data_IF_300967632018
#
_entry.id   IF_300967632018
#
_cell.length_a   1.000
_cell.length_b   1.000
_cell.length_c   1.000
_cell.angle_alpha   90.00
_cell.angle_beta   90.00
_cell.angle_gamma   90.00
#
_symmetry.space_group_name_H-M   'P 1'
#
loop_
_entity.id
_entity.type
_entity.pdbx_description
1 polymer ?
#
# COMPACT_ATOMS: atom_id res chain seq x y z
N UNK A 1 12.87 -11.96 -11.41
CA UNK A 1 13.18 -13.18 -11.97
C UNK A 1 13.12 -14.04 -11.99
N UNK A 2 12.78 -15.20 -12.62
CA UNK A 2 12.12 -16.40 -12.84
C UNK A 2 12.98 -17.40 -12.20
N UNK A 3 13.07 -18.57 -11.29
CA UNK A 3 13.43 -19.34 -11.11
C UNK A 3 12.94 -20.92 -11.23
N UNK A 4 12.92 -22.01 -12.03
CA UNK A 4 12.73 -22.84 -12.19
C UNK A 4 13.45 -24.03 -11.76
N UNK A 5 12.98 -24.49 -10.85
CA UNK A 5 13.31 -26.47 -10.68
C UNK A 5 12.77 -27.19 -10.94
N UNK A 6 12.68 -28.54 -11.24
CA UNK A 6 11.95 -29.38 -11.78
C UNK A 6 10.65 -29.38 -11.36
N UNK A 7 10.39 -29.32 -9.44
CA UNK A 7 9.17 -29.70 -8.97
C UNK A 7 8.76 -27.95 -8.43
N UNK A 8 9.21 -27.00 -8.81
CA UNK A 8 9.15 -25.42 -7.97
C UNK A 8 9.81 -24.50 -8.64
N UNK A 9 8.09 -23.37 -9.25
CA UNK A 9 8.74 -22.01 -9.63
C UNK A 9 8.59 -21.34 -8.61
N UNK A 10 9.72 -19.73 -8.41
CA UNK A 10 9.61 -18.40 -7.75
C UNK A 10 10.13 -17.49 -8.26
N UNK A 11 9.29 -16.91 -8.03
CA UNK A 11 8.71 -15.63 -8.98
C UNK A 11 8.93 -14.43 -7.88
N UNK A 12 10.13 -13.77 -8.30
CA UNK A 12 10.24 -12.51 -7.75
C UNK A 12 10.16 -11.06 -8.44
N UNK A 13 8.97 -10.10 -7.77
CA UNK A 13 8.10 -9.06 -8.81
C UNK A 13 8.75 -7.73 -8.43
N UNK A 14 9.31 -7.04 -8.58
CA UNK A 14 9.68 -5.72 -7.47
C UNK A 14 8.60 -4.51 -8.22
N UNK A 15 7.91 -3.83 -7.26
CA UNK A 15 6.91 -2.68 -7.74
C UNK A 15 7.21 -1.33 -7.24
N UNK A 16 6.51 -0.34 -7.79
CA UNK A 16 6.67 1.04 -7.07
C UNK A 16 4.70 1.63 -7.49
N UNK A 17 4.46 2.12 -6.61
CA UNK A 17 3.09 2.52 -6.73
C UNK A 17 3.33 3.84 -6.59
N UNK A 18 2.26 4.75 -7.52
CA UNK A 18 2.33 6.60 -7.32
C UNK A 18 0.44 6.75 -7.09
N UNK A 19 0.44 7.50 -5.75
CA UNK A 19 -1.25 7.71 -5.91
C UNK A 19 -1.08 8.97 -5.37
N UNK A 20 -1.77 9.84 -5.89
CA UNK A 20 -2.28 11.51 -5.59
C UNK A 20 -3.72 11.60 -5.21
N UNK A 21 -3.80 12.23 -3.95
CA UNK A 21 -5.17 12.52 -3.67
C UNK A 21 -5.36 14.07 -4.01
N UNK A 22 -6.54 14.98 -4.40
CA UNK A 22 -6.23 16.02 -4.77
C UNK A 22 -7.94 16.80 -3.78
N UNK A 23 -7.88 18.16 -3.04
CA UNK A 23 -8.98 18.12 -2.14
C UNK A 23 -9.28 19.33 -2.95
N UNK A 24 -10.35 19.78 -2.90
CA UNK A 24 -11.12 20.91 -3.39
C UNK A 24 -11.96 21.80 -2.42
N UNK A 25 -12.34 23.14 -1.85
CA UNK A 25 -13.25 23.75 -1.62
C UNK A 25 -14.64 23.67 -2.14
N UNK A 26 -15.51 24.62 -1.56
CA UNK A 26 -17.17 24.05 -2.14
C UNK A 26 -16.93 24.94 -3.28
N UNK A 27 -16.20 26.16 -3.45
CA UNK A 27 -15.97 26.61 -4.67
C UNK A 27 -15.13 25.81 -6.43
N UNK A 28 -14.80 24.47 -6.05
CA UNK A 28 -13.97 23.39 -6.63
C UNK A 28 -12.30 24.02 -6.82
N UNK A 29 -11.77 25.23 -6.13
CA UNK A 29 -10.49 25.43 -6.17
C UNK A 29 -9.96 24.41 -5.12
N UNK A 30 -9.07 24.17 -5.89
CA UNK A 30 -7.41 23.08 -5.05
C UNK A 30 -6.63 23.50 -4.35
N UNK A 31 -7.05 23.17 -2.83
CA UNK A 31 -6.61 23.83 -1.57
C UNK A 31 -5.23 23.12 -1.26
N UNK A 32 -5.13 21.63 -1.54
CA UNK A 32 -4.54 20.64 -1.18
C UNK A 32 -4.39 19.13 -1.80
N UNK A 33 -3.07 19.09 -1.81
CA UNK A 33 -2.89 17.92 -3.04
C UNK A 33 -1.88 17.10 -1.94
N UNK A 34 -2.04 15.90 -1.35
CA UNK A 34 -1.35 14.26 -0.62
C UNK A 34 -0.89 13.60 -2.08
N UNK A 35 0.24 13.18 -2.08
CA UNK A 35 0.70 12.57 -2.81
C UNK A 35 1.58 10.83 -2.24
N UNK A 36 1.38 9.74 -2.21
CA UNK A 36 1.74 8.39 -1.85
C UNK A 36 2.98 7.92 -2.95
N UNK A 37 3.62 7.37 -2.28
CA UNK A 37 5.29 7.01 -3.65
C UNK A 37 5.44 5.41 -2.29
N UNK A 38 5.26 4.30 -2.88
CA UNK A 38 5.65 3.56 -2.20
C UNK A 38 5.94 2.18 -3.29
N UNK A 39 7.37 1.60 -2.82
CA UNK A 39 7.94 0.50 -3.43
C UNK A 39 8.00 -0.69 -2.83
N UNK A 40 8.28 -1.90 -3.08
CA UNK A 40 8.29 -2.68 -2.56
C UNK A 40 8.41 -4.17 -3.63
N UNK A 41 8.37 -5.93 -3.20
CA UNK A 41 8.68 -6.88 -3.48
C UNK A 41 7.13 -7.66 -3.49
N UNK A 42 6.71 -8.46 -4.45
CA UNK A 42 5.93 -9.43 -4.44
C UNK A 42 6.76 -10.66 -4.32
N UNK A 43 6.76 -11.37 -3.95
CA UNK A 43 7.19 -12.88 -4.40
C UNK A 43 5.83 -14.22 -4.43
N UNK A 44 5.61 -14.78 -5.15
CA UNK A 44 4.70 -16.11 -5.86
C UNK A 44 5.88 -17.07 -6.08
N UNK A 45 5.17 -18.32 -5.04
CA UNK A 45 6.20 -19.82 -4.98
C UNK A 45 4.92 -20.79 -5.74
N UNK A 46 5.36 -21.42 -6.49
CA UNK A 46 4.21 -22.66 -6.94
C UNK A 46 4.98 -24.09 -6.65
N UNK A 47 4.34 -24.77 -5.78
CA UNK A 47 4.49 -26.19 -5.72
C UNK A 47 4.14 -26.98 -6.72
N UNK A 48 4.51 -27.60 -7.14
CA UNK A 48 3.82 -29.07 -8.22
C UNK A 48 4.26 -30.16 -7.63
N UNK A 49 2.93 -30.84 -6.90
CA UNK A 49 2.54 -32.36 -6.69
C UNK A 49 2.79 -33.20 -8.15
N UNK A 50 3.51 -33.85 -8.18
CA UNK A 50 3.91 -35.02 -9.35
C UNK A 50 3.41 -36.48 -9.03
N UNK A 51 2.43 -36.44 -8.36
CA UNK A 51 1.70 -37.96 -8.02
C UNK A 51 1.00 -38.32 -8.74
N UNK A 52 1.46 -38.81 -9.66
CA UNK A 52 1.06 -39.62 -10.91
C UNK A 52 -0.83 -40.06 -10.72
N UNK A 53 -1.33 -39.55 -11.78
CA UNK A 53 -3.34 -40.13 -11.96
C UNK A 53 -3.46 -38.89 -11.65
N UNK A 54 -3.63 -37.87 -11.08
CA UNK A 54 -4.75 -36.78 -10.61
C UNK A 54 -4.26 -35.55 -11.29
N UNK A 55 -5.63 -34.64 -11.54
CA UNK A 55 -5.59 -33.53 -12.25
C UNK A 55 -4.19 -32.66 -11.08
N UNK A 56 -3.18 -31.96 -12.00
CA UNK A 56 -1.99 -31.65 -11.33
C UNK A 56 -2.47 -30.67 -10.49
N UNK A 57 -2.83 -30.63 -8.94
CA UNK A 57 -3.23 -29.60 -8.11
C UNK A 57 -1.77 -28.42 -7.70
N UNK A 58 -1.94 -27.50 -8.44
CA UNK A 58 -1.42 -26.44 -8.61
C UNK A 58 -1.43 -25.35 -7.03
N UNK A 59 -0.77 -25.28 -6.05
CA UNK A 59 -0.45 -24.63 -5.07
C UNK A 59 0.40 -23.16 -4.86
N UNK A 60 -0.80 -22.17 -5.25
CA UNK A 60 0.34 -21.19 -5.37
C UNK A 60 0.09 -20.17 -4.32
N UNK A 61 1.17 -19.56 -3.11
CA UNK A 61 1.52 -19.23 -2.36
C UNK A 61 2.27 -17.71 -3.01
N UNK A 62 1.58 -16.64 -2.17
CA UNK A 62 1.78 -15.30 -2.59
C UNK A 62 1.62 -14.07 -1.77
N UNK A 63 2.79 -13.85 -1.55
CA UNK A 63 3.87 -12.48 -0.49
C UNK A 63 4.07 -11.05 -1.13
N UNK A 64 2.94 -10.13 -0.98
CA UNK A 64 3.77 -8.73 -1.13
C UNK A 64 4.09 -7.89 0.14
N UNK A 65 5.87 -7.63 0.29
CA UNK A 65 6.19 -6.54 1.00
C UNK A 65 6.11 -5.35 0.65
N UNK A 66 5.98 -4.40 1.42
CA UNK A 66 6.20 -2.83 1.07
C UNK A 66 8.02 -3.07 1.52
N UNK A 67 8.78 -1.82 0.84
CA UNK A 67 10.25 -1.71 1.31
C UNK A 67 10.06 0.07 1.29
N UNK A 68 9.36 0.93 0.97
CA UNK A 68 9.45 2.38 1.14
C UNK A 68 8.36 2.65 1.10
N UNK A 69 8.00 3.59 1.82
CA UNK A 69 6.53 4.65 1.78
C UNK A 69 7.22 5.97 2.03
N UNK A 70 6.84 7.26 0.93
CA UNK A 70 7.06 8.21 0.83
C UNK A 70 5.44 8.96 0.96
N UNK A 71 5.24 9.87 1.61
CA UNK A 71 4.29 11.24 1.50
C UNK A 71 4.99 12.23 0.95
N UNK A 72 4.11 13.27 0.61
CA UNK A 72 4.10 14.47 0.22
C UNK A 72 2.85 15.12 0.35
N UNK A 73 2.88 16.47 0.78
CA UNK A 73 1.56 17.33 1.45
C UNK A 73 1.96 18.91 1.14
N UNK A 74 1.30 19.11 -0.05
CA UNK A 74 1.47 20.71 -0.48
C UNK A 74 -0.14 21.38 -0.06
N UNK A 75 -0.20 22.29 0.41
CA UNK A 75 -1.03 23.05 0.75
C UNK A 75 -1.34 24.66 0.80
N UNK A 76 -1.96 25.11 -0.55
CA UNK A 76 -1.68 26.48 -0.73
C UNK A 76 -0.71 26.89 -1.64
N UNK A 77 0.19 26.01 -1.98
CA UNK A 77 1.25 25.63 -2.92
C UNK A 77 2.31 26.00 -2.19
N UNK A 78 2.11 25.62 -0.53
CA UNK A 78 3.39 25.06 0.40
C UNK A 78 2.92 23.68 0.44
N UNK A 79 4.52 23.47 0.71
CA UNK A 79 4.80 21.83 1.19
C UNK A 79 5.29 21.45 2.62
N UNK A 80 5.25 20.34 2.90
CA UNK A 80 4.81 20.21 4.52
C UNK A 80 5.67 18.31 4.49
N UNK A 81 6.38 18.61 5.44
CA UNK A 81 6.58 17.40 5.85
C UNK A 81 6.28 16.48 5.64
N UNK A 82 6.14 14.81 5.76
CA UNK A 82 5.40 14.22 6.08
C UNK A 82 6.03 13.37 6.82
N UNK A 83 6.22 13.39 8.09
CA UNK A 83 6.86 11.51 8.47
C UNK A 83 5.95 10.81 8.69
N UNK A 84 5.97 9.29 8.18
CA UNK A 84 5.16 8.45 8.31
C UNK A 84 6.20 7.26 9.38
N UNK A 85 5.29 6.61 10.51
CA UNK A 85 6.10 5.50 11.51
C UNK A 85 6.60 4.52 10.15
N UNK A 86 8.17 4.16 10.39
CA UNK A 86 8.47 2.55 9.39
C UNK A 86 8.10 1.61 10.24
N UNK A 87 7.50 0.51 9.20
CA UNK A 87 7.44 -0.86 10.58
C UNK A 87 7.05 -1.91 9.60
N UNK A 88 6.66 -2.35 9.94
CA UNK A 88 5.71 -3.82 9.00
C UNK A 88 4.73 -3.35 8.41
N UNK A 89 4.66 -3.20 7.53
CA UNK A 89 3.47 -2.91 6.69
C UNK A 89 2.86 -4.20 6.63
N UNK A 90 2.60 -4.93 7.31
CA UNK A 90 1.46 -6.05 7.17
C UNK A 90 0.21 -6.15 8.17
N UNK A 91 0.77 -5.10 9.23
CA UNK A 91 -0.43 -4.01 10.28
C UNK A 91 -0.21 -2.86 10.23
N UNK A 92 -1.48 -2.91 10.04
CA UNK A 92 -2.78 -1.15 9.51
C UNK A 92 -2.45 -0.81 10.64
N UNK A 93 -2.13 -0.80 11.90
CA UNK A 93 -1.29 0.06 12.86
C UNK A 93 -0.07 1.18 12.43
N UNK A 94 -0.80 2.50 12.68
CA UNK A 94 0.36 3.34 12.16
C UNK A 94 0.31 4.91 12.23
N UNK A 95 1.37 5.70 12.70
CA UNK A 95 1.27 7.25 13.05
C UNK A 95 2.00 7.70 11.86
N UNK A 96 1.20 8.82 11.55
CA UNK A 96 1.68 9.91 10.34
C UNK A 96 1.66 11.24 11.41
N UNK A 97 2.73 12.33 10.91
CA UNK A 97 3.13 13.37 11.41
C UNK A 97 2.99 14.27 10.36
N UNK A 98 2.69 15.58 10.59
CA UNK A 98 2.31 16.53 9.51
C UNK A 98 3.25 18.04 10.51
N UNK A 99 4.43 18.19 10.22
CA UNK A 99 5.22 19.07 11.14
C UNK A 99 4.53 20.30 11.59
N UNK A 100 3.97 20.48 12.58
CA UNK A 100 3.26 21.94 12.87
C UNK A 100 1.50 21.76 12.31
N UNK A 101 1.06 20.72 12.11
CA UNK A 101 -0.05 21.20 11.70
C UNK A 101 -0.93 19.85 12.58
N UNK A 102 -0.62 18.55 12.42
CA UNK A 102 -1.61 17.42 12.82
C UNK A 102 -0.82 16.33 12.92
N UNK A 103 -0.80 15.09 14.12
CA UNK A 103 -0.76 14.40 14.12
C UNK A 103 -1.89 13.20 14.00
N UNK A 104 -2.12 11.77 13.18
CA UNK A 104 -2.92 11.09 12.76
C UNK A 104 -2.19 9.50 12.98
N UNK A 105 -3.16 8.75 13.98
CA UNK A 105 -3.08 7.51 13.87
C UNK A 105 -4.13 6.52 13.70
N UNK A 106 -3.82 5.75 12.92
CA UNK A 106 -4.69 4.92 12.61
C UNK A 106 -4.80 3.64 13.43
N UNK A 107 -5.53 3.24 13.93
CA UNK A 107 -6.16 1.90 14.84
C UNK A 107 -6.82 0.99 14.39
N UNK A 108 -6.14 -0.49 14.44
CA UNK A 108 -6.90 -1.48 13.67
C UNK A 108 -7.86 -2.21 14.89
N UNK A 109 -8.55 -2.22 14.82
CA UNK A 109 -9.70 -2.47 16.21
C UNK A 109 -10.81 -3.42 15.12
N UNK A 110 -10.79 -4.97 16.24
CA UNK A 110 -11.38 -5.63 15.68
C UNK A 110 -13.08 -5.53 15.66
N UNK A 111 -13.72 -4.75 14.22
CA UNK A 111 -14.98 -4.10 13.88
C UNK A 111 -15.39 -3.08 13.90
N UNK A 112 -14.24 -2.01 14.20
CA UNK A 112 -14.90 -0.43 13.82
C UNK A 112 -13.13 0.11 13.91
N UNK A 113 -12.44 0.15 12.50
CA UNK A 113 -10.74 0.57 12.80
C UNK A 113 -11.16 1.99 13.20
N UNK A 114 -10.60 2.88 14.38
CA UNK A 114 -10.47 3.93 14.62
C UNK A 114 -9.15 4.93 13.87
N UNK A 115 -9.64 6.50 13.25
CA UNK A 115 -8.52 7.83 13.25
C UNK A 115 -8.12 8.25 14.10
N UNK A 116 -7.47 8.78 14.89
CA UNK A 116 -7.46 9.61 15.63
C UNK A 116 -6.56 10.59 15.21
N UNK A 117 -6.64 12.09 14.86
CA UNK A 117 -6.32 12.87 14.74
C UNK A 117 -6.37 13.94 16.07
N UNK A 118 -5.02 14.56 15.94
CA UNK A 118 -4.68 15.34 16.84
C UNK A 118 -4.01 16.70 16.27
N UNK A 119 -4.95 17.85 16.28
CA UNK A 119 -4.12 19.11 15.45
C UNK A 119 -3.24 19.90 16.37
N UNK A 120 -2.52 20.23 15.87
CA UNK A 120 -1.00 21.02 17.14
C UNK A 120 -0.96 22.42 16.55
N UNK A 121 -1.81 22.39 15.28
CA UNK A 121 -1.89 23.86 14.98
C UNK A 121 -3.05 24.59 15.11
N UNK A 122 -3.83 26.20 15.84
CA UNK A 122 -4.68 26.50 16.00
C UNK A 122 -4.67 27.60 14.70
N UNK A 123 -3.88 28.15 14.26
CA UNK A 123 -4.05 28.81 12.42
C UNK A 123 -4.33 27.95 11.33
N UNK A 124 -4.76 26.75 11.44
CA UNK A 124 -5.45 26.16 10.52
C UNK A 124 -6.47 25.74 10.75
N UNK A 125 -7.09 25.46 9.10
CA UNK A 125 -9.18 24.89 9.42
C UNK A 125 -9.11 23.80 9.65
N UNK A 126 -9.36 23.26 11.08
CA UNK A 126 -9.67 22.02 11.73
C UNK A 126 -10.44 21.07 10.35
N UNK A 127 -11.20 21.21 9.53
CA UNK A 127 -11.81 20.28 8.94
C UNK A 127 -11.13 20.07 7.36
N UNK A 128 -10.09 21.00 6.89
CA UNK A 128 -9.15 20.53 5.88
C UNK A 128 -8.18 19.60 6.69
N UNK A 129 -7.60 19.80 8.14
CA UNK A 129 -6.86 18.71 8.34
C UNK A 129 -7.13 17.35 8.81
N UNK A 130 -8.36 17.60 8.96
CA UNK A 130 -9.28 15.81 9.41
C UNK A 130 -8.98 15.11 7.91
N UNK A 131 -10.03 16.14 7.03
CA UNK A 131 -9.99 15.45 5.55
C UNK A 131 -8.78 15.23 4.90
N UNK A 132 -7.59 15.47 5.06
CA UNK A 132 -6.34 15.24 4.81
C UNK A 132 -5.75 14.15 5.95
N UNK A 133 -5.55 13.91 6.96
CA UNK A 133 -5.54 13.04 7.53
C UNK A 133 -6.08 11.77 7.70
N UNK A 134 -7.44 12.38 7.48
CA UNK A 134 -8.31 10.84 7.14
C UNK A 134 -7.69 10.05 5.36
N UNK A 135 -7.69 10.99 4.39
CA UNK A 135 -7.39 10.45 3.03
C UNK A 135 -5.70 10.09 3.28
N UNK A 136 -4.91 10.72 4.23
CA UNK A 136 -3.57 10.03 4.36
C UNK A 136 -3.39 8.42 5.16
N UNK A 137 -4.29 8.48 6.16
CA UNK A 137 -4.25 6.93 7.05
C UNK A 137 -5.17 6.26 6.59
N UNK A 138 -6.13 6.54 6.00
CA UNK A 138 -7.14 5.40 5.50
C UNK A 138 -7.29 5.06 4.25
N UNK A 139 -7.39 5.98 3.08
CA UNK A 139 -7.27 6.13 1.73
C UNK A 139 -6.40 6.03 1.03
N UNK A 140 -5.66 6.12 2.01
CA UNK A 140 -3.71 5.86 0.88
C UNK A 140 -2.85 5.47 1.82
N UNK A 141 -3.65 4.38 2.61
CA UNK A 141 -3.45 3.28 3.15
C UNK A 141 -1.89 1.74 2.60
N UNK A 142 -1.22 1.86 3.05
CA UNK A 142 0.21 1.14 1.83
C UNK A 142 -1.19 -0.55 1.88
N UNK A 143 -0.84 -0.36 2.87
CA UNK A 143 -1.65 -2.27 3.19
C UNK A 143 -3.34 -2.59 2.31
N UNK A 144 -4.09 -1.69 1.63
CA UNK A 144 -4.97 -1.34 0.79
C UNK A 144 -4.63 -1.81 -0.51
N UNK A 145 -2.93 -1.76 -0.74
CA UNK A 145 -2.99 -2.04 -2.34
C UNK A 145 -2.43 -4.03 -1.99
N UNK A 146 -1.63 -4.28 -0.70
CA UNK A 146 -1.19 -5.67 -0.60
C UNK A 146 -2.12 -6.85 -1.34
N UNK A 147 -3.32 -6.63 -0.74
CA UNK A 147 -4.07 -8.11 -1.67
C UNK A 147 -4.18 -7.82 -2.85
N UNK A 148 -3.94 -6.91 -3.43
CA UNK A 148 -4.35 -6.84 -5.29
C UNK A 148 -2.85 -6.94 -5.88
N UNK A 149 -1.63 -6.72 -5.38
CA UNK A 149 -0.15 -7.18 -5.43
C UNK A 149 -0.24 -8.59 -5.14
N UNK A 150 -0.34 -9.28 -4.20
CA UNK A 150 -0.94 -10.92 -4.24
C UNK A 150 -1.34 -11.48 -5.22
N UNK A 151 -2.75 -11.02 -5.52
CA UNK A 151 -3.51 -11.74 -6.87
C UNK A 151 -2.09 -11.39 -7.95
N UNK A 152 -2.37 -10.03 -7.87
CA UNK A 152 -1.27 -9.89 -9.30
C UNK A 152 0.29 -11.39 -9.55
N UNK A 153 0.78 -11.06 -8.86
CA UNK A 153 1.91 -11.95 -8.75
C UNK A 153 1.46 -13.33 -8.94
N UNK A 154 0.46 -13.64 -8.40
CA UNK A 154 0.17 -15.11 -8.89
C UNK A 154 -0.62 -15.00 -10.50
N UNK A 155 -0.76 -14.32 -10.72
CA UNK A 155 -1.36 -14.30 -12.17
C UNK A 155 -0.66 -14.02 -13.07
N UNK A 156 0.27 -13.46 -12.49
CA UNK A 156 1.80 -13.59 -13.85
C UNK A 156 2.81 -14.79 -13.54
N UNK A 157 2.43 -14.93 -12.33
CA UNK A 157 3.50 -16.42 -12.23
C UNK A 157 2.40 -17.59 -12.99
N UNK A 158 1.39 -17.76 -12.89
CA UNK A 158 0.60 -18.60 -13.57
C UNK A 158 0.70 -18.52 -15.57
N UNK A 159 0.85 -16.94 -15.67
CA UNK A 159 1.32 -16.70 -17.19
C UNK A 159 2.47 -17.29 -17.72
N UNK A 160 3.33 -17.23 -16.48
CA UNK A 160 5.19 -17.35 -16.86
C UNK A 160 4.93 -19.03 -17.22
N UNK A 161 3.95 -19.66 -16.05
CA UNK A 161 4.42 -21.33 -16.42
C UNK A 161 3.44 -21.71 -17.44
N UNK A 162 2.27 -21.06 -18.07
CA UNK A 162 1.54 -21.62 -19.43
C UNK A 162 2.45 -21.54 -19.86
N UNK A 163 3.42 -20.16 -20.52
CA UNK A 163 4.40 -20.05 -21.23
C UNK A 163 5.41 -20.96 -21.21
N UNK A 164 6.02 -21.59 -20.10
CA UNK A 164 6.74 -22.21 -20.20
C UNK A 164 6.79 -23.74 -20.60
N UNK A 165 5.16 -24.10 -20.64
CA UNK A 165 4.90 -25.66 -20.70
C UNK A 165 4.57 -25.53 -22.27
N UNK A 166 4.43 -24.76 -23.15
CA UNK A 166 4.02 -24.92 -24.30
C UNK A 166 5.16 -24.51 -25.50
#
# INVERSE_FOLDING_TARGET
MFDFDESELKVKLRWKIKRSAKFSDEDGREFATVGLQMKGISKCEVEVDEEKDKESDEDWDATAKVKNVCYTLSIDGKDYDVTVEKGNWEHWDRTWKVDNMFDVEYKQNDGADEVIVKTTDLEGNPGHDLLIAFAMSEFMHPCRQLTKLNQAAVQIGRNAMMQHRN
#
